data_IF_346576575808
#
_entry.id   IF_346576575808
#
_cell.length_a   1.000
_cell.length_b   1.000
_cell.length_c   1.000
_cell.angle_alpha   90.00
_cell.angle_beta   90.00
_cell.angle_gamma   90.00
#
_symmetry.space_group_name_H-M   'P 1'
#
loop_
_entity.id
_entity.type
_entity.pdbx_description
1 polymer ?
#
# COMPACT_ATOMS: atom_id res chain seq x y z
N UNK A 1 -76.31 16.69 18.31
CA UNK A 1 -75.55 17.76 18.20
C UNK A 1 -74.39 18.18 19.03
N UNK A 2 -74.39 17.63 20.43
CA UNK A 2 -73.35 17.96 21.40
C UNK A 2 -71.92 17.04 20.84
N UNK A 3 -72.30 16.01 20.14
CA UNK A 3 -70.88 15.12 19.94
C UNK A 3 -69.82 16.26 18.56
N UNK A 4 -70.47 16.51 17.73
CA UNK A 4 -69.92 17.12 16.86
C UNK A 4 -69.23 19.13 17.43
N UNK A 5 -69.67 19.27 18.53
CA UNK A 5 -69.15 20.25 19.03
C UNK A 5 -67.71 19.82 20.22
N UNK A 6 -68.03 18.75 20.68
CA UNK A 6 -66.41 18.56 21.18
C UNK A 6 -65.63 18.32 20.35
N UNK A 7 -65.53 17.42 19.41
CA UNK A 7 -64.86 17.27 18.42
C UNK A 7 -64.13 18.32 18.10
N UNK A 8 -64.97 19.11 17.35
CA UNK A 8 -64.71 20.86 16.87
C UNK A 8 -63.70 21.51 17.91
N UNK A 9 -63.82 21.35 19.36
CA UNK A 9 -63.27 22.26 20.06
C UNK A 9 -62.02 21.43 20.38
N UNK A 10 -61.85 20.00 20.41
CA UNK A 10 -60.70 19.15 20.56
C UNK A 10 -59.58 19.49 19.25
N UNK A 11 -60.29 19.56 17.88
CA UNK A 11 -59.39 19.65 16.85
C UNK A 11 -58.73 21.56 17.19
N UNK A 12 -59.47 22.19 17.16
CA UNK A 12 -58.84 23.58 18.04
C UNK A 12 -57.98 23.48 18.73
N UNK A 13 -58.47 23.07 19.92
CA UNK A 13 -56.83 22.64 20.83
C UNK A 13 -55.65 22.27 20.23
N UNK A 14 -56.07 21.05 19.67
CA UNK A 14 -55.07 20.66 18.67
C UNK A 14 -53.80 20.95 17.88
N UNK A 15 -54.81 21.62 16.95
CA UNK A 15 -54.20 22.66 15.76
C UNK A 15 -53.14 23.52 17.11
N UNK A 16 -53.73 24.16 17.85
CA UNK A 16 -53.14 25.76 18.94
C UNK A 16 -51.76 25.00 19.25
N UNK A 17 -51.86 24.22 19.60
CA UNK A 17 -50.54 22.93 20.26
C UNK A 17 -49.72 22.64 19.48
N UNK A 18 -50.18 22.24 18.27
CA UNK A 18 -49.36 21.87 17.03
C UNK A 18 -47.97 23.34 16.82
N UNK A 19 -49.15 24.26 16.55
CA UNK A 19 -48.58 25.63 16.15
C UNK A 19 -47.21 26.33 17.19
N UNK A 20 -47.89 25.88 18.33
CA UNK A 20 -46.87 26.47 19.81
C UNK A 20 -45.27 25.39 19.33
N UNK A 21 -45.67 24.58 19.25
CA UNK A 21 -44.45 23.42 19.23
C UNK A 21 -43.69 23.53 17.87
N UNK A 22 -44.34 24.19 16.24
CA UNK A 22 -43.49 24.60 15.59
C UNK A 22 -42.66 25.64 15.40
N UNK A 23 -43.65 26.57 16.38
CA UNK A 23 -42.43 28.29 16.73
C UNK A 23 -41.46 27.53 17.68
N UNK A 24 -41.76 27.24 19.13
CA UNK A 24 -40.46 26.20 19.94
C UNK A 24 -39.13 25.93 18.81
N UNK A 25 -39.68 24.41 17.44
CA UNK A 25 -38.73 24.28 16.81
C UNK A 25 -38.03 25.21 16.19
N UNK A 26 -38.36 26.73 15.96
CA UNK A 26 -37.73 27.44 14.48
C UNK A 26 -37.15 28.44 15.80
N UNK A 27 -37.30 28.68 16.73
CA UNK A 27 -36.23 29.02 18.05
C UNK A 27 -35.35 28.63 18.31
N UNK A 28 -35.62 27.37 18.59
CA UNK A 28 -34.06 26.46 18.85
C UNK A 28 -33.09 25.99 17.35
N UNK A 29 -33.52 25.91 16.30
CA UNK A 29 -33.08 25.92 15.11
C UNK A 29 -32.27 27.56 14.85
N UNK A 30 -32.67 28.38 14.97
CA UNK A 30 -32.09 30.05 15.17
C UNK A 30 -30.50 29.84 16.00
N UNK A 31 -31.24 29.62 17.20
CA UNK A 31 -29.73 29.56 18.56
C UNK A 31 -28.94 28.81 18.49
N UNK A 32 -29.16 27.49 17.69
CA UNK A 32 -28.30 26.34 16.92
C UNK A 32 -27.55 27.43 15.97
N UNK A 33 -28.08 27.89 14.96
CA UNK A 33 -27.92 28.20 13.58
C UNK A 33 -26.17 29.38 14.31
N UNK A 34 -26.43 30.68 15.43
CA UNK A 34 -26.21 31.21 15.69
C UNK A 34 -24.77 30.79 16.22
N UNK A 35 -25.08 29.59 17.13
CA UNK A 35 -23.55 29.16 18.03
C UNK A 35 -22.44 28.56 17.02
N UNK A 36 -23.10 27.99 15.97
CA UNK A 36 -22.40 27.59 14.88
C UNK A 36 -21.53 28.80 14.11
N UNK A 37 -22.10 29.98 13.84
CA UNK A 37 -21.28 30.76 13.60
C UNK A 37 -20.36 31.27 14.44
N UNK A 38 -20.35 31.20 15.69
CA UNK A 38 -19.87 31.90 16.80
C UNK A 38 -18.77 30.84 16.52
N UNK A 39 -18.69 29.60 16.81
CA UNK A 39 -18.16 28.48 16.82
C UNK A 39 -16.96 28.43 15.86
N UNK A 40 -17.49 28.79 14.38
CA UNK A 40 -16.83 29.29 13.23
C UNK A 40 -15.69 30.27 12.88
N UNK A 41 -16.02 31.22 13.77
CA UNK A 41 -15.64 32.74 13.95
C UNK A 41 -14.34 32.02 14.85
N UNK A 42 -14.21 31.70 15.44
CA UNK A 42 -13.27 31.14 16.52
C UNK A 42 -12.52 30.39 16.38
N UNK A 43 -12.96 29.43 15.44
CA UNK A 43 -11.56 28.07 14.27
C UNK A 43 -10.97 29.08 13.74
N UNK A 44 -11.47 30.04 12.41
CA UNK A 44 -10.87 30.68 12.02
C UNK A 44 -9.82 31.74 12.18
N UNK A 45 -10.25 32.08 14.20
CA UNK A 45 -9.25 32.52 14.32
C UNK A 45 -7.58 31.94 14.98
N UNK A 46 -8.53 30.53 15.55
CA UNK A 46 -7.18 30.22 15.70
C UNK A 46 -6.33 29.22 14.82
N UNK A 47 -6.64 28.94 13.40
CA UNK A 47 -6.39 28.88 12.00
C UNK A 47 -4.94 30.02 11.90
N UNK A 48 -5.65 31.31 11.98
CA UNK A 48 -4.80 32.61 11.66
C UNK A 48 -3.59 32.76 12.70
N UNK A 49 -3.83 32.41 13.86
CA UNK A 49 -2.74 32.42 15.10
C UNK A 49 -1.60 31.09 14.65
N UNK A 50 -2.10 29.76 14.38
CA UNK A 50 -1.50 28.70 13.68
C UNK A 50 -0.77 28.87 12.53
N UNK A 51 -1.06 29.45 11.87
CA UNK A 51 -0.64 30.11 10.09
C UNK A 51 0.92 30.94 10.81
N UNK A 52 0.90 31.94 11.70
CA UNK A 52 1.47 33.29 12.32
C UNK A 52 2.97 32.17 12.98
N UNK A 53 3.07 31.57 13.70
CA UNK A 53 3.45 30.43 14.37
C UNK A 53 4.23 29.75 13.34
N UNK A 54 3.42 29.38 12.13
CA UNK A 54 4.25 28.41 11.01
C UNK A 54 5.27 29.16 10.73
N UNK A 55 4.80 30.66 10.14
CA UNK A 55 5.69 31.04 9.73
C UNK A 55 6.79 31.58 10.07
N UNK A 56 6.74 32.02 11.63
CA UNK A 56 7.97 32.58 12.45
C UNK A 56 8.87 31.28 12.72
N UNK A 57 8.36 29.87 12.52
CA UNK A 57 9.13 28.57 12.47
C UNK A 57 9.91 28.40 11.53
N UNK A 58 9.43 28.56 9.99
CA UNK A 58 10.18 28.63 8.39
C UNK A 58 11.73 29.67 8.39
N UNK A 59 11.23 30.84 9.26
CA UNK A 59 12.31 31.93 9.09
C UNK A 59 13.18 31.56 10.06
N UNK A 60 12.94 31.05 10.83
CA UNK A 60 14.57 30.42 11.69
C UNK A 60 14.84 29.46 11.04
N UNK A 61 14.18 28.58 10.47
CA UNK A 61 14.83 27.38 9.86
C UNK A 61 15.98 28.16 8.58
N UNK A 62 14.67 28.52 7.67
CA UNK A 62 16.24 29.51 6.91
C UNK A 62 16.71 30.01 7.77
N UNK A 63 16.84 31.04 8.61
CA UNK A 63 18.23 31.33 8.59
C UNK A 63 19.79 30.74 9.80
N UNK A 64 18.88 29.25 10.22
CA UNK A 64 20.03 28.45 10.85
C UNK A 64 20.80 27.61 9.23
N UNK A 65 19.91 27.81 7.67
CA UNK A 65 20.30 27.24 7.29
C UNK A 65 21.44 27.69 6.39
N UNK A 66 21.04 29.17 6.03
CA UNK A 66 22.46 29.68 6.06
C UNK A 66 23.35 30.05 6.40
N UNK A 67 23.33 29.46 7.78
CA UNK A 67 24.37 29.98 8.83
C UNK A 67 25.13 28.40 9.05
N UNK A 68 24.46 27.50 8.70
CA UNK A 68 25.44 26.28 8.11
C UNK A 68 26.19 26.29 6.67
N UNK A 69 25.14 26.70 6.11
CA UNK A 69 26.01 27.02 4.19
C UNK A 69 27.46 27.68 4.34
N UNK A 70 27.61 29.05 5.92
CA UNK A 70 28.89 29.93 5.63
C UNK A 70 29.94 28.62 6.15
N UNK A 71 29.75 28.01 7.16
CA UNK A 71 30.54 27.41 8.27
C UNK A 71 30.97 26.02 7.07
N UNK A 72 30.36 25.50 6.11
CA UNK A 72 30.71 24.85 5.20
C UNK A 72 31.86 25.26 4.30
N UNK A 73 31.14 26.88 3.86
CA UNK A 73 32.35 27.65 2.76
C UNK A 73 33.94 27.71 3.54
N UNK A 74 34.06 28.00 4.92
CA UNK A 74 35.29 28.87 5.37
C UNK A 74 36.08 26.90 5.70
N UNK A 75 35.63 26.23 5.77
CA UNK A 75 36.51 25.05 5.86
C UNK A 75 37.04 24.38 4.79
N UNK A 76 36.39 24.79 3.33
CA UNK A 76 37.07 24.05 2.75
C UNK A 76 38.19 25.29 2.22
N UNK A 77 38.06 26.51 2.36
CA UNK A 77 39.60 27.42 2.50
C UNK A 77 40.85 27.37 2.90
N UNK A 78 40.53 26.33 3.76
CA UNK A 78 41.41 25.41 4.87
C UNK A 78 42.36 24.38 4.79
N UNK A 79 41.90 23.87 3.68
CA UNK A 79 42.38 22.44 2.69
C UNK A 79 43.44 22.84 1.67
N UNK A 80 43.47 24.15 1.34
CA UNK A 80 43.96 24.40 -0.02
C UNK A 80 45.57 24.89 0.13
N UNK A 81 46.03 25.05 1.79
CA UNK A 81 47.35 25.37 2.36
C UNK A 81 48.21 24.41 3.08
N UNK A 82 47.78 23.28 2.90
CA UNK A 82 49.10 22.17 3.27
C UNK A 82 50.17 21.42 2.23
N UNK A 83 49.68 22.17 1.00
CA UNK A 83 50.71 21.62 0.06
C UNK A 83 51.90 23.11 -0.24
N UNK A 84 53.19 23.14 0.58
CA UNK A 84 54.26 23.72 0.27
C UNK A 84 54.60 23.81 1.45
N UNK A 85 55.49 22.55 2.19
CA UNK A 85 56.46 22.81 2.80
C UNK A 85 57.19 21.40 3.09
N UNK A 86 58.11 20.52 2.28
CA UNK A 86 59.55 20.32 3.06
C UNK A 86 60.56 19.42 2.14
N UNK A 87 61.14 20.42 1.77
CA UNK A 87 62.61 19.45 0.91
C UNK A 87 63.33 19.82 2.05
N UNK A 88 64.56 19.44 1.92
CA UNK A 88 65.92 19.04 3.00
C UNK A 88 65.07 17.91 4.31
N UNK A 89 65.61 17.19 5.28
CA UNK A 89 67.30 16.59 4.73
C UNK A 89 67.24 15.00 5.00
N UNK A 90 68.41 13.79 4.64
CA UNK A 90 69.44 13.65 5.37
C UNK A 90 68.84 11.91 5.59
N UNK A 91 69.58 11.43 4.57
CA UNK A 91 70.42 10.12 4.66
C UNK A 91 70.28 9.13 5.53
N UNK A 92 70.27 7.39 5.56
CA UNK A 92 70.87 6.91 5.92
C UNK A 92 69.37 5.87 6.43
N UNK A 93 69.26 4.60 6.20
CA UNK A 93 70.02 3.32 6.53
C UNK A 93 69.36 2.15 4.98
N UNK A 94 70.41 1.91 4.37
CA UNK A 94 70.27 0.84 3.45
C UNK A 94 70.37 -0.35 3.97
N UNK A 95 69.56 -1.83 3.26
CA UNK A 95 70.27 -3.25 3.42
C UNK A 95 68.96 -3.87 4.32
N UNK A 96 68.53 -4.12 3.37
CA UNK A 96 68.42 -5.67 2.98
C UNK A 96 67.04 -6.33 2.25
N UNK A 97 67.15 -6.70 0.56
CA UNK A 97 67.04 -7.20 -0.17
C UNK A 97 68.08 -8.21 -1.11
N UNK A 98 67.67 -9.26 -1.12
CA UNK A 98 68.13 -10.76 -1.93
C UNK A 98 68.25 -11.96 -1.22
N UNK A 99 67.48 -12.91 -1.57
CA UNK A 99 67.86 -14.29 -2.14
C UNK A 99 66.56 -14.93 -1.14
N UNK A 100 65.72 -15.98 -2.39
CA UNK A 100 66.17 -16.43 -3.31
C UNK A 100 65.23 -17.13 -3.43
N UNK A 101 64.90 -17.58 -5.22
CA UNK A 101 63.83 -18.33 -5.25
C UNK A 101 64.32 -19.93 -5.13
N UNK A 102 63.19 -20.24 -4.52
CA UNK A 102 63.51 -21.78 -4.99
C UNK A 102 61.50 -23.00 -4.69
N UNK A 103 60.78 -22.90 -5.55
CA UNK A 103 60.24 -24.06 -5.35
C UNK A 103 59.78 -24.74 -4.06
N UNK A 104 58.25 -23.97 -3.85
CA UNK A 104 57.22 -25.61 -3.40
C UNK A 104 56.37 -25.05 -3.67
N UNK A 105 55.64 -25.96 -4.85
CA UNK A 105 53.82 -25.78 -4.98
C UNK A 105 53.37 -26.78 -4.04
N UNK A 106 52.62 -26.30 -2.87
CA UNK A 106 51.82 -26.91 -2.07
C UNK A 106 50.74 -26.08 -2.11
N UNK A 107 49.34 -26.76 -2.26
CA UNK A 107 47.94 -26.22 -2.19
C UNK A 107 47.37 -25.01 -2.35
N UNK A 108 46.96 -24.40 -3.20
CA UNK A 108 45.43 -23.57 -3.72
C UNK A 108 44.34 -24.31 -2.20
N UNK A 109 44.61 -23.34 -0.87
CA UNK A 109 43.66 -23.64 -0.30
C UNK A 109 42.42 -23.12 -0.74
N UNK A 110 41.66 -23.87 -0.53
CA UNK A 110 40.23 -22.83 -0.88
C UNK A 110 40.26 -21.78 0.12
N UNK A 111 40.14 -20.73 -0.72
CA UNK A 111 39.05 -19.30 0.09
C UNK A 111 37.86 -19.57 0.38
N UNK A 112 37.53 -20.21 1.42
CA UNK A 112 36.18 -20.27 1.98
C UNK A 112 35.46 -19.24 2.35
N UNK A 113 34.48 -18.34 1.53
CA UNK A 113 34.07 -17.65 1.86
C UNK A 113 33.29 -17.60 3.12
N UNK A 114 34.33 -16.86 4.22
CA UNK A 114 33.45 -17.15 5.21
C UNK A 114 31.96 -16.68 5.47
N UNK A 115 30.99 -16.93 5.92
CA UNK A 115 29.61 -16.49 5.86
C UNK A 115 29.73 -16.04 7.01
N UNK A 116 29.00 -14.79 6.61
CA UNK A 116 28.67 -13.77 8.20
C UNK A 116 27.72 -14.13 9.22
N UNK A 117 27.84 -13.78 10.60
CA UNK A 117 27.37 -14.33 11.79
C UNK A 117 25.33 -13.87 11.45
N UNK A 118 25.48 -13.14 10.80
CA UNK A 118 23.83 -12.39 10.65
C UNK A 118 23.60 -13.35 9.30
N UNK A 119 24.16 -13.60 8.14
CA UNK A 119 23.95 -14.94 7.52
C UNK A 119 23.69 -15.76 8.00
N UNK A 120 24.45 -16.52 8.64
CA UNK A 120 23.93 -17.89 9.77
C UNK A 120 22.81 -17.80 10.02
N UNK A 121 22.67 -16.12 10.76
CA UNK A 121 21.32 -16.71 11.59
C UNK A 121 20.31 -16.51 10.76
N UNK A 122 20.07 -16.15 9.81
CA UNK A 122 19.44 -16.21 9.19
C UNK A 122 19.12 -17.37 8.02
N UNK A 123 19.90 -18.18 7.61
CA UNK A 123 19.85 -19.90 7.63
C UNK A 123 19.14 -20.56 8.30
N UNK A 124 19.09 -20.05 9.58
CA UNK A 124 18.66 -20.63 10.73
C UNK A 124 16.85 -20.72 10.72
N UNK A 125 16.68 -19.74 10.65
CA UNK A 125 15.61 -18.89 10.55
C UNK A 125 14.74 -19.32 9.60
N UNK A 126 15.47 -19.62 8.02
CA UNK A 126 14.64 -20.14 7.11
C UNK A 126 15.11 -21.41 6.97
N UNK A 127 15.51 -22.47 7.47
CA UNK A 127 15.49 -23.32 8.19
C UNK A 127 14.09 -24.07 9.03
N UNK A 128 14.44 -23.17 10.12
CA UNK A 128 13.26 -23.09 11.09
C UNK A 128 11.92 -23.07 10.46
N UNK A 129 11.26 -21.90 9.56
CA UNK A 129 10.57 -21.76 8.79
C UNK A 129 10.26 -22.84 8.14
N UNK A 130 10.90 -23.18 7.35
CA UNK A 130 11.27 -23.94 6.25
C UNK A 130 10.55 -25.72 6.93
N UNK A 131 11.27 -26.12 8.14
CA UNK A 131 10.62 -27.22 8.61
C UNK A 131 9.41 -27.55 9.24
N UNK A 132 8.71 -26.12 9.54
CA UNK A 132 7.60 -25.62 10.03
C UNK A 132 6.34 -25.72 8.93
N UNK A 133 6.72 -25.86 7.51
CA UNK A 133 6.09 -25.55 6.79
C UNK A 133 5.54 -26.82 5.96
N UNK A 134 3.85 -27.00 6.49
CA UNK A 134 3.39 -28.25 6.01
C UNK A 134 1.98 -28.05 5.78
N UNK A 135 1.73 -28.10 4.43
CA UNK A 135 0.62 -27.63 3.85
C UNK A 135 -0.63 -28.19 3.91
N UNK A 136 -0.03 -29.85 4.79
CA UNK A 136 -0.81 -30.98 4.29
C UNK A 136 -2.31 -30.46 5.45
N UNK A 137 -1.39 -30.12 6.94
CA UNK A 137 -2.53 -29.83 7.97
C UNK A 137 -3.46 -28.11 7.68
N UNK A 138 -3.42 -27.84 6.35
CA UNK A 138 -3.91 -26.44 6.36
C UNK A 138 -5.62 -26.31 6.07
N UNK A 139 -6.56 -25.71 7.06
CA UNK A 139 -8.02 -26.19 7.62
C UNK A 139 -8.64 -26.07 5.89
N UNK A 140 -9.63 -26.74 5.37
CA UNK A 140 -10.19 -27.02 3.92
C UNK A 140 -11.60 -26.05 3.99
N UNK A 141 -11.02 -24.96 3.11
CA UNK A 141 -12.54 -24.18 2.40
C UNK A 141 -14.38 -24.97 2.68
N UNK A 142 -15.18 -24.43 3.50
CA UNK A 142 -16.21 -24.64 3.50
C UNK A 142 -17.37 -25.22 2.63
N UNK A 143 -17.08 -24.50 1.70
CA UNK A 143 -17.36 -23.98 0.37
C UNK A 143 -17.65 -25.38 -1.25
N UNK A 144 -16.73 -26.06 -0.78
CA UNK A 144 -16.33 -27.11 -1.77
C UNK A 144 -17.45 -27.96 -1.82
N UNK A 145 -18.76 -28.62 -1.94
CA UNK A 145 -19.64 -28.98 -2.47
C UNK A 145 -19.02 -30.36 -3.58
N UNK A 146 -19.15 -31.52 -3.28
CA UNK A 146 -18.43 -33.09 -3.93
C UNK A 146 -18.17 -32.76 -5.36
N UNK A 147 -18.01 -31.74 -5.97
CA UNK A 147 -18.13 -31.74 -7.49
C UNK A 147 -17.12 -30.61 -8.00
N UNK A 148 -16.59 -29.79 -7.15
CA UNK A 148 -15.25 -29.35 -7.28
C UNK A 148 -14.12 -29.93 -6.80
N UNK A 149 -13.25 -30.89 -8.43
CA UNK A 149 -12.32 -31.15 -7.73
C UNK A 149 -10.85 -30.25 -7.13
N UNK A 150 -11.29 -29.10 -6.73
CA UNK A 150 -9.51 -28.10 -6.50
C UNK A 150 -9.51 -28.20 -5.15
N UNK A 151 -8.58 -28.55 -4.50
CA UNK A 151 -7.99 -28.29 -2.90
C UNK A 151 -8.57 -26.57 -2.39
N UNK A 152 -9.07 -26.35 -1.38
CA UNK A 152 -9.23 -25.03 -1.37
C UNK A 152 -9.06 -24.98 0.47
N UNK A 153 -8.18 -23.74 0.51
CA UNK A 153 -7.96 -23.60 2.15
C UNK A 153 -8.41 -22.64 2.84
N UNK A 154 -8.39 -22.25 4.12
CA UNK A 154 -8.83 -21.06 5.09
C UNK A 154 -7.45 -21.01 5.58
N UNK A 155 -7.69 -19.60 6.38
CA UNK A 155 -6.70 -18.76 6.87
C UNK A 155 -5.45 -20.00 7.65
N UNK A 156 -4.68 -20.50 7.69
CA UNK A 156 -4.08 -21.13 8.55
C UNK A 156 -3.32 -20.59 9.45
N UNK A 157 -3.15 -19.58 9.74
CA UNK A 157 -2.82 -18.84 10.93
C UNK A 157 -3.89 -18.92 12.29
N UNK A 158 -2.77 -18.80 13.35
CA UNK A 158 -3.96 -18.85 14.52
C UNK A 158 -4.85 -17.06 14.55
N UNK A 159 -6.01 -17.78 15.67
CA UNK A 159 -6.84 -16.70 15.40
C UNK A 159 -6.53 -15.78 15.75
N UNK A 160 -5.37 -15.51 16.60
CA UNK A 160 -5.16 -13.65 17.00
C UNK A 160 -3.55 -13.79 15.82
N UNK A 161 -3.24 -14.20 14.95
CA UNK A 161 -2.28 -13.92 13.84
C UNK A 161 -3.29 -13.34 12.33
N UNK A 162 -2.51 -12.18 12.30
CA UNK A 162 -2.94 -11.41 10.95
C UNK A 162 -2.45 -11.64 9.30
N UNK A 163 -1.38 -11.96 10.06
CA UNK A 163 0.27 -12.33 9.06
C UNK A 163 0.93 -13.51 9.29
N UNK A 164 1.07 -14.31 8.47
CA UNK A 164 1.63 -15.61 8.62
C UNK A 164 3.17 -15.34 7.52
N UNK A 165 4.77 -15.78 8.32
CA UNK A 165 5.36 -16.18 7.11
C UNK A 165 6.02 -17.00 6.98
N UNK A 166 5.46 -18.01 5.74
CA UNK A 166 6.23 -18.86 5.80
C UNK A 166 7.26 -19.33 5.24
N UNK A 167 7.91 -20.57 4.75
CA UNK A 167 9.15 -20.66 4.18
C UNK A 167 9.20 -22.31 3.20
N UNK A 168 8.84 -21.97 2.19
CA UNK A 168 9.69 -23.37 1.14
C UNK A 168 11.23 -23.30 1.62
N UNK A 169 12.24 -24.47 1.57
CA UNK A 169 13.04 -24.73 1.01
C UNK A 169 13.72 -26.13 1.16
N UNK A 170 13.75 -26.39 -0.18
CA UNK A 170 14.29 -27.29 -0.89
C UNK A 170 14.22 -27.77 -2.24
N UNK A 171 14.97 -29.03 -2.91
CA UNK A 171 15.32 -29.26 -4.20
C UNK A 171 13.70 -29.61 -5.07
N UNK A 172 12.63 -29.98 -4.80
CA UNK A 172 11.33 -29.95 -5.16
C UNK A 172 10.30 -29.65 -4.76
N UNK A 173 9.81 -28.92 -5.53
CA UNK A 173 8.10 -28.20 -5.11
C UNK A 173 7.36 -28.28 -6.55
N UNK A 174 6.52 -29.76 -5.58
CA UNK A 174 5.23 -29.45 -6.09
C UNK A 174 3.95 -29.46 -5.21
N UNK A 175 3.13 -29.20 -6.02
CA UNK A 175 1.70 -28.50 -5.69
C UNK A 175 0.37 -28.74 -6.41
N UNK A 176 -0.54 -29.59 -5.47
CA UNK A 176 -1.76 -29.89 -6.29
C UNK A 176 -2.15 -28.51 -6.46
N UNK A 177 -2.74 -28.38 -7.59
CA UNK A 177 -3.71 -26.86 -7.90
C UNK A 177 -4.81 -26.90 -6.48
N UNK A 178 -4.71 -25.24 -6.30
CA UNK A 178 -5.68 -24.67 -4.66
C UNK A 178 -5.82 -23.74 -4.81
N UNK A 179 -7.07 -23.09 -4.00
CA UNK A 179 -7.12 -21.97 -3.86
C UNK A 179 -7.02 -21.31 -2.24
N UNK A 180 -7.38 -19.86 -1.67
CA UNK A 180 -6.88 -19.81 -0.82
C UNK A 180 -8.03 -18.53 -0.16
N UNK A 181 -8.83 -18.14 0.61
CA UNK A 181 -9.57 -16.98 1.14
C UNK A 181 -8.54 -16.22 1.79
N UNK A 182 -7.21 -16.16 1.60
CA UNK A 182 -6.15 -14.93 1.84
C UNK A 182 -5.33 -14.81 1.01
N UNK A 183 -4.91 -13.08 0.93
CA UNK A 183 -3.85 -13.04 -0.24
C UNK A 183 -2.67 -13.69 0.33
N UNK A 184 -1.44 -13.72 -0.96
CA UNK A 184 -0.09 -14.01 -0.33
C UNK A 184 0.33 -13.50 -1.78
N UNK A 185 1.86 -13.33 -0.72
CA UNK A 185 3.17 -12.64 -1.88
C UNK A 185 4.49 -14.09 -1.84
N UNK A 186 4.33 -14.57 -2.98
CA UNK A 186 5.40 -15.94 -2.93
C UNK A 186 6.68 -14.86 -3.48
N UNK A 187 7.55 -14.55 -2.93
CA UNK A 187 9.18 -14.36 -3.35
C UNK A 187 10.22 -15.30 -3.93
N UNK A 188 10.46 -15.49 -4.62
CA UNK A 188 11.91 -16.45 -5.21
C UNK A 188 12.83 -15.39 -4.20
N UNK A 189 13.32 -16.16 -3.43
CA UNK A 189 14.63 -16.17 -2.53
C UNK A 189 15.82 -16.33 -3.03
N UNK A 190 15.88 -17.37 -3.28
CA UNK A 190 16.86 -18.22 -3.86
C UNK A 190 16.63 -19.04 -4.77
N UNK A 191 17.25 -19.17 -5.96
CA UNK A 191 16.44 -20.31 -7.15
C UNK A 191 15.22 -19.66 -7.83
N UNK A 192 14.66 -20.46 -9.26
CA UNK A 192 13.84 -20.15 -9.76
C UNK A 192 12.62 -21.49 -9.30
N UNK A 193 11.25 -20.65 -9.46
CA UNK A 193 9.86 -21.64 -9.63
C UNK A 193 9.28 -21.35 -10.85
N UNK A 194 8.07 -22.21 -10.59
CA UNK A 194 6.98 -22.06 -11.53
C UNK A 194 6.06 -21.67 -10.70
N UNK A 195 4.68 -21.40 -11.25
CA UNK A 195 3.44 -20.81 -10.81
C UNK A 195 2.56 -20.80 -12.00
N UNK A 196 1.97 -21.78 -11.83
CA UNK A 196 0.66 -22.66 -12.55
C UNK A 196 -0.60 -21.73 -12.38
N UNK A 197 -0.82 -20.91 -13.00
CA UNK A 197 -2.48 -20.27 -12.75
C UNK A 197 -3.28 -21.52 -13.05
N UNK A 198 -5.04 -20.90 -12.92
CA UNK A 198 -6.19 -21.74 -13.21
C UNK A 198 -6.48 -21.33 -14.74
N UNK A 199 -6.17 -20.44 -15.97
CA UNK A 199 -6.51 -20.01 -16.59
C UNK A 199 -5.57 -20.87 -17.71
N UNK A 200 -6.05 -21.34 -18.74
CA UNK A 200 -5.89 -22.23 -19.46
C UNK A 200 -3.68 -21.44 -20.46
N UNK A 201 -3.09 -22.02 -20.19
CA UNK A 201 -1.49 -21.57 -20.56
C UNK A 201 -0.93 -20.41 -20.38
N UNK A 202 -1.47 -20.42 -18.78
CA UNK A 202 -0.73 -19.41 -18.17
C UNK A 202 0.48 -19.80 -16.79
N UNK A 203 1.42 -20.63 -16.89
CA UNK A 203 2.63 -20.61 -16.57
C UNK A 203 3.53 -19.78 -16.84
N UNK A 204 3.60 -19.25 -15.61
CA UNK A 204 4.87 -17.97 -14.96
C UNK A 204 6.06 -18.56 -14.42
N UNK A 205 7.31 -18.00 -14.81
CA UNK A 205 8.53 -18.59 -14.34
C UNK A 205 9.10 -17.53 -13.53
N UNK A 206 8.85 -17.45 -12.33
CA UNK A 206 8.99 -16.76 -11.35
C UNK A 206 11.06 -17.10 -10.99
N UNK A 207 11.58 -15.89 -11.12
CA UNK A 207 13.10 -16.10 -11.49
C UNK A 207 13.16 -15.79 -9.82
N UNK A 208 14.42 -15.74 -8.92
CA UNK A 208 15.17 -15.10 -8.38
C UNK A 208 15.09 -13.84 -8.31
N UNK A 209 14.87 -12.97 -6.85
CA UNK A 209 14.50 -11.72 -7.16
C UNK A 209 13.19 -11.28 -7.85
N UNK A 210 12.17 -11.95 -8.27
CA UNK A 210 10.82 -11.91 -8.37
C UNK A 210 9.82 -12.27 -7.33
N UNK A 211 8.19 -11.32 -7.43
CA UNK A 211 7.62 -11.84 -6.66
C UNK A 211 6.12 -12.92 -7.47
N UNK A 212 5.46 -13.43 -6.60
CA UNK A 212 4.08 -13.75 -7.21
C UNK A 212 3.28 -13.53 -6.62
N UNK A 213 2.26 -12.70 -6.82
CA UNK A 213 1.35 -12.46 -5.73
C UNK A 213 -0.21 -12.62 -6.46
N UNK A 214 -1.25 -13.33 -5.41
CA UNK A 214 -2.48 -13.71 -5.81
C UNK A 214 -3.01 -13.15 -4.62
N UNK A 215 -4.54 -12.82 -5.13
CA UNK A 215 -5.51 -12.95 -4.43
C UNK A 215 -6.40 -13.65 -3.75
N UNK A 216 -6.88 -13.78 -3.01
CA UNK A 216 -7.88 -14.39 -2.73
C UNK A 216 -8.53 -15.40 -3.43
N UNK A 217 -8.97 -16.56 -3.74
CA UNK A 217 -9.97 -17.73 -4.35
C UNK A 217 -8.87 -17.43 -5.67
N UNK A 218 -7.93 -16.69 -6.20
CA UNK A 218 -6.92 -16.97 -6.69
C UNK A 218 -7.00 -18.43 -7.35
N UNK A 219 -6.80 -19.32 -8.19
CA UNK A 219 -6.07 -20.55 -8.04
C UNK A 219 -4.79 -21.26 -8.78
N UNK A 220 -3.58 -21.53 -7.77
CA UNK A 220 -2.38 -21.55 -8.01
C UNK A 220 -1.76 -23.09 -8.21
N UNK A 221 -0.40 -23.52 -8.81
CA UNK A 221 0.25 -24.24 -7.90
C UNK A 221 1.84 -23.78 -8.13
N UNK A 222 2.12 -24.33 -6.88
CA UNK A 222 3.81 -23.97 -7.62
C UNK A 222 4.41 -25.29 -8.27
N UNK A 223 5.42 -25.51 -8.59
CA UNK A 223 6.15 -26.37 -9.13
C UNK A 223 7.83 -25.73 -9.93
N UNK A 224 8.89 -26.67 -9.25
CA UNK A 224 10.26 -26.40 -9.32
C UNK A 224 11.28 -27.16 -9.27
N UNK A 225 11.96 -28.09 -10.22
CA UNK A 225 13.21 -29.12 -9.80
C UNK A 225 14.63 -28.10 -10.05
N UNK A 226 15.34 -28.37 -9.30
CA UNK A 226 16.83 -27.55 -8.79
C UNK A 226 17.98 -28.44 -8.37
N UNK A 227 19.34 -28.02 -8.75
CA UNK A 227 20.16 -29.29 -8.04
C UNK A 227 20.30 -28.39 -6.37
N UNK A 228 20.11 -27.21 -6.58
CA UNK A 228 20.10 -26.40 -5.29
C UNK A 228 18.88 -25.92 -4.50
N UNK A 229 19.20 -25.68 -3.51
CA UNK A 229 18.11 -25.62 -2.01
C UNK A 229 16.92 -24.28 -3.11
N UNK A 230 16.07 -24.74 -3.71
CA UNK A 230 14.86 -23.21 -3.77
C UNK A 230 14.32 -22.84 -2.68
N UNK A 231 14.50 -21.28 -2.39
CA UNK A 231 13.54 -20.90 -1.11
C UNK A 231 13.14 -19.86 -1.32
N UNK A 232 11.46 -20.27 -0.98
CA UNK A 232 10.28 -19.49 -1.29
C UNK A 232 9.60 -18.80 -0.12
N UNK A 233 9.76 -17.28 -0.27
CA UNK A 233 9.45 -16.72 1.15
C UNK A 233 8.13 -16.55 1.01
N UNK A 234 7.24 -16.84 1.47
CA UNK A 234 5.26 -16.43 1.58
C UNK A 234 5.55 -15.39 2.46
N UNK A 235 4.58 -14.53 2.14
CA UNK A 235 3.80 -13.72 2.90
C UNK A 235 2.66 -13.67 3.03
N UNK A 236 1.43 -14.63 3.71
CA UNK A 236 0.03 -14.59 3.77
C UNK A 236 -0.45 -13.22 4.58
N UNK A 237 -1.21 -12.79 4.18
CA UNK A 237 -1.96 -11.94 5.04
C UNK A 237 -3.92 -11.86 4.88
N UNK A 238 -4.38 -12.40 5.88
CA UNK A 238 -5.59 -12.34 6.54
C UNK A 238 -6.55 -11.29 5.74
N UNK A 239 -7.87 -12.04 4.89
CA UNK A 239 -8.57 -10.77 4.10
C UNK A 239 -9.09 -10.17 4.74
N UNK A 240 -9.38 -10.29 6.04
CA UNK A 240 -10.46 -8.93 6.57
C UNK A 240 -8.77 -7.60 7.41
N UNK A 241 -7.84 -8.58 7.69
CA UNK A 241 -6.93 -7.81 8.37
C UNK A 241 -6.21 -6.88 7.43
N UNK A 242 -6.32 -7.49 6.04
CA UNK A 242 -5.91 -6.78 4.72
C UNK A 242 -6.41 -5.80 4.38
N UNK A 243 -8.29 -5.72 3.84
CA UNK A 243 -9.02 -4.75 3.96
C UNK A 243 -9.31 -3.75 5.00
N UNK A 244 -8.88 -3.81 6.67
CA UNK A 244 -9.16 -3.14 7.47
C UNK A 244 -7.67 -2.04 7.31
N UNK A 245 -6.67 -2.88 7.46
CA UNK A 245 -4.92 -2.17 7.63
C UNK A 245 -4.25 -1.41 6.45
N UNK A 246 -4.58 -2.66 5.51
CA UNK A 246 -3.55 -2.54 3.89
C UNK A 246 -3.85 -1.61 2.88
N UNK A 247 -5.46 -1.90 2.66
CA UNK A 247 -5.82 -1.39 1.59
C UNK A 247 -5.96 -0.13 1.95
N UNK A 248 -6.20 0.43 3.47
CA UNK A 248 -6.32 2.19 2.85
C UNK A 248 -5.53 3.01 2.54
N UNK A 249 -4.25 2.45 2.61
CA UNK A 249 -2.76 2.85 2.31
C UNK A 249 -2.37 2.62 0.97
N UNK A 250 -2.91 1.37 0.34
CA UNK A 250 -2.96 0.85 -1.20
C UNK A 250 -3.66 1.54 -2.37
N UNK A 251 -5.14 2.23 -1.88
CA UNK A 251 -6.16 2.59 -2.23
C UNK A 251 -6.25 4.20 -2.86
N UNK A 252 -5.06 4.86 -2.65
CA UNK A 252 -4.90 5.83 -3.79
C UNK A 252 -4.55 5.49 -5.28
N UNK A 253 -3.88 4.32 -5.58
CA UNK A 253 -3.77 3.60 -6.88
C UNK A 253 -4.90 3.07 -7.35
N UNK A 254 -4.93 3.10 -8.82
CA UNK A 254 -6.38 2.36 -9.23
C UNK A 254 -6.22 1.22 -9.76
N UNK A 255 -4.59 0.61 -10.32
CA UNK A 255 -4.62 -0.51 -10.62
C UNK A 255 -4.79 -1.23 -9.49
N UNK A 256 -3.69 -1.50 -8.41
CA UNK A 256 -3.27 -1.27 -7.13
C UNK A 256 -5.22 -2.04 -6.69
N UNK A 257 -5.89 -1.11 -6.46
CA UNK A 257 -6.78 -0.67 -5.59
C UNK A 257 -8.24 -1.83 -6.78
N UNK A 258 -7.96 -1.73 -7.88
CA UNK A 258 -8.69 -2.84 -8.58
C UNK A 258 -8.28 -3.99 -8.47
N UNK A 259 -7.26 -4.96 -8.39
CA UNK A 259 -6.40 -6.07 -8.08
C UNK A 259 -7.01 -6.58 -6.94
N UNK A 260 -6.98 -5.57 -5.64
CA UNK A 260 -7.07 -5.77 -4.24
C UNK A 260 -8.40 -5.93 -3.90
N UNK A 261 -9.26 -5.54 -4.63
CA UNK A 261 -10.79 -5.57 -4.11
C UNK A 261 -11.29 -6.15 -5.07
N UNK A 262 -11.27 -7.07 -6.22
CA UNK A 262 -11.40 -7.66 -7.07
C UNK A 262 -12.26 -9.11 -6.27
N UNK A 263 -11.55 -9.59 -5.38
CA UNK A 263 -12.01 -10.43 -4.55
C UNK A 263 -12.94 -10.43 -4.15
N UNK A 264 -13.59 -9.97 -3.81
CA UNK A 264 -14.82 -9.02 -3.00
C UNK A 264 -15.86 -8.58 -3.96
N UNK A 265 -15.82 -9.00 -5.21
CA UNK A 265 -17.26 -8.44 -6.08
C UNK A 265 -16.92 -9.69 -7.20
N UNK A 266 -16.03 -10.24 -7.29
CA UNK A 266 -15.94 -12.02 -8.04
C UNK A 266 -15.14 -12.54 -7.60
N UNK A 267 -15.54 -13.61 -6.42
CA UNK A 267 -15.23 -14.77 -5.72
C UNK A 267 -13.76 -16.07 -6.71
N UNK A 268 -13.89 -15.67 -8.04
CA UNK A 268 -13.40 -16.32 -9.10
C UNK A 268 -12.38 -15.20 -9.75
N UNK A 269 -12.24 -13.97 -9.59
CA UNK A 269 -11.12 -13.53 -10.67
C UNK A 269 -10.03 -14.08 -10.00
N UNK A 270 -8.96 -13.99 -11.52
CA UNK A 270 -7.84 -15.02 -11.92
C UNK A 270 -6.85 -13.84 -11.76
N UNK A 271 -6.89 -12.72 -11.23
CA UNK A 271 -5.46 -11.78 -11.51
C UNK A 271 -4.71 -12.62 -10.39
N UNK A 272 -3.09 -12.10 -10.80
CA UNK A 272 -2.40 -12.03 -10.30
C UNK A 272 -1.18 -10.84 -10.49
N UNK A 273 -0.28 -10.38 -9.51
CA UNK A 273 0.60 -9.19 -9.86
C UNK A 273 2.59 -10.34 -10.15
N UNK A 274 3.32 -10.19 -11.03
CA UNK A 274 3.91 -10.47 -11.45
C UNK A 274 5.11 -9.50 -11.12
N UNK A 275 6.10 -9.46 -10.31
CA UNK A 275 7.51 -8.55 -10.34
C UNK A 275 8.79 -8.71 -10.38
N UNK A 276 9.41 -8.51 -10.94
CA UNK A 276 11.33 -8.11 -10.84
C UNK A 276 11.64 -6.82 -10.02
N UNK A 277 12.29 -7.11 -9.01
CA UNK A 277 13.06 -6.93 -8.08
C UNK A 277 14.59 -6.74 -8.63
N UNK A 278 14.93 -5.02 -9.15
CA UNK A 278 16.71 -4.75 -9.79
C UNK A 278 17.29 -5.20 -8.35
N UNK A 279 18.33 -5.31 -8.27
CA UNK A 279 19.61 -5.56 -6.95
C UNK A 279 20.18 -4.19 -6.60
N UNK A 280 20.48 -4.10 -5.71
CA UNK A 280 19.61 -4.44 -4.44
C UNK A 280 18.48 -3.74 -3.95
N UNK A 281 17.38 -4.47 -4.00
CA UNK A 281 16.17 -4.26 -3.77
C UNK A 281 15.66 -4.18 -2.21
N UNK A 282 15.26 -3.03 -1.20
CA UNK A 282 15.08 -3.21 -0.17
C UNK A 282 13.38 -3.83 0.35
N UNK A 283 12.87 -4.80 -0.64
CA UNK A 283 12.16 -5.35 -0.71
C UNK A 283 12.56 -6.96 0.15
N UNK A 284 14.32 -7.22 -0.50
CA UNK A 284 14.69 -8.93 0.06
C UNK A 284 14.70 -8.53 1.69
N UNK A 285 15.45 -7.09 2.31
CA UNK A 285 15.64 -6.94 3.40
C UNK A 285 14.35 -6.88 4.57
N UNK A 286 13.14 -6.21 4.10
CA UNK A 286 12.46 -6.58 4.70
C UNK A 286 11.19 -7.71 4.73
N UNK A 287 11.80 -8.77 3.79
CA UNK A 287 11.62 -10.02 3.74
C UNK A 287 12.54 -10.87 5.04
N UNK A 288 13.86 -10.80 4.77
CA UNK A 288 14.13 -11.27 5.54
C UNK A 288 14.15 -10.60 7.16
N UNK A 289 14.06 -9.53 7.49
CA UNK A 289 13.37 -8.89 8.48
C UNK A 289 11.89 -9.82 9.09
N UNK A 290 11.16 -10.05 8.06
CA UNK A 290 10.17 -11.07 8.54
C UNK A 290 9.84 -12.57 8.93
N UNK A 291 10.91 -12.74 8.37
CA UNK A 291 11.95 -14.13 8.74
C UNK A 291 12.28 -14.29 10.08
N UNK A 292 13.10 -13.13 10.93
CA UNK A 292 13.39 -12.98 12.00
C UNK A 292 12.64 -13.04 12.66
N UNK A 293 11.71 -11.93 12.34
CA UNK A 293 10.66 -11.58 13.52
C UNK A 293 9.41 -12.89 13.61
N UNK A 294 9.57 -14.00 12.56
CA UNK A 294 8.30 -15.11 12.57
C UNK A 294 9.13 -16.14 13.04
N UNK A 295 10.24 -16.21 12.92
CA UNK A 295 10.67 -17.42 13.44
C UNK A 295 11.42 -17.64 15.01
N UNK A 296 11.06 -16.18 15.77
CA UNK A 296 11.19 -15.82 16.94
C UNK A 296 10.50 -14.82 17.72
N UNK A 297 9.09 -15.35 17.65
CA UNK A 297 8.06 -14.43 17.81
C UNK A 297 7.89 -13.71 19.55
N UNK A 298 7.25 -12.63 19.49
CA UNK A 298 7.43 -11.99 20.94
C UNK A 298 5.76 -10.96 21.18
N UNK A 299 5.53 -10.69 22.03
CA UNK A 299 4.10 -9.91 22.06
C UNK A 299 3.81 -9.32 21.26
N UNK A 300 4.86 -8.65 20.81
CA UNK A 300 4.21 -7.50 19.50
C UNK A 300 4.95 -7.58 18.36
N UNK A 301 5.09 -9.38 17.92
CA UNK A 301 5.47 -9.44 16.87
C UNK A 301 4.62 -9.37 15.45
N UNK A 302 2.90 -9.58 15.92
CA UNK A 302 1.87 -9.26 14.57
C UNK A 302 2.09 -7.80 14.42
N UNK A 303 2.01 -6.78 15.13
CA UNK A 303 2.19 -5.09 14.83
C UNK A 303 3.70 -4.75 14.08
N UNK A 304 4.80 -5.43 14.70
CA UNK A 304 6.07 -5.33 13.57
C UNK A 304 5.82 -6.05 11.84
N UNK A 305 5.13 -6.93 12.08
CA UNK A 305 4.64 -7.37 10.71
C UNK A 305 3.78 -6.65 10.02
N UNK A 306 2.74 -6.12 10.71
CA UNK A 306 2.23 -5.19 9.88
C UNK A 306 2.64 -4.08 9.37
N UNK A 307 3.53 -3.40 10.36
CA UNK A 307 4.54 -2.31 9.52
C UNK A 307 5.16 -2.82 8.42
N UNK A 308 6.13 -3.66 8.66
CA UNK A 308 6.74 -4.14 7.52
C UNK A 308 6.13 -4.78 6.29
N UNK A 309 5.41 -5.10 6.87
CA UNK A 309 3.43 -5.49 5.44
C UNK A 309 3.29 -4.56 4.50
N UNK A 310 2.88 -3.16 5.49
CA UNK A 310 2.55 -2.06 4.74
C UNK A 310 3.63 -2.20 4.13
N UNK A 311 4.82 -2.02 4.54
CA UNK A 311 6.13 -1.02 3.58
C UNK A 311 6.56 -2.09 2.59
N UNK A 312 6.20 -3.24 2.24
CA UNK A 312 6.48 -4.29 1.18
C UNK A 312 5.40 -3.87 -0.05
N UNK A 313 4.20 -3.45 0.75
CA UNK A 313 2.81 -3.40 -0.34
C UNK A 313 3.18 -2.11 -0.96
N UNK A 314 3.70 -0.91 -0.36
CA UNK A 314 3.64 0.61 -1.01
C UNK A 314 4.86 -0.13 -1.76
N UNK A 315 5.90 -0.77 -1.75
CA UNK A 315 7.40 -1.33 -2.43
C UNK A 315 6.86 -1.80 -3.45
N UNK A 316 6.03 -3.00 -3.57
CA UNK A 316 5.22 -4.01 -4.79
C UNK A 316 4.52 -2.15 -5.25
N UNK A 317 3.42 -1.32 -5.04
CA UNK A 317 2.77 -0.64 -5.33
C UNK A 317 3.58 0.28 -6.57
N UNK A 318 4.86 0.67 -5.54
CA UNK A 318 6.15 1.74 -6.43
C UNK A 318 6.74 0.94 -7.97
N UNK A 319 6.70 -0.83 -7.61
CA UNK A 319 7.53 -1.50 -8.84
C UNK A 319 6.88 -1.85 -9.76
N UNK A 320 5.15 -1.77 -9.40
CA UNK A 320 4.42 -2.57 -10.18
C UNK A 320 4.02 -0.79 -11.17
N UNK A 321 3.94 0.18 -10.59
CA UNK A 321 4.17 1.46 -11.46
C UNK A 321 5.44 1.99 -12.48
N UNK A 322 6.29 1.97 -11.49
CA UNK A 322 7.51 1.86 -12.50
C UNK A 322 7.85 1.38 -13.51
N UNK A 323 7.57 -0.60 -13.98
CA UNK A 323 7.42 -1.16 -15.04
C UNK A 323 6.02 -1.22 -15.99
N UNK A 324 4.91 0.11 -15.42
CA UNK A 324 4.03 0.35 -16.29
C UNK A 324 4.20 1.37 -17.03
N UNK A 325 4.76 2.26 -16.38
CA UNK A 325 5.63 3.16 -17.11
C UNK A 325 6.23 3.42 -18.13
N UNK A 326 7.17 2.16 -18.33
CA UNK A 326 8.29 1.43 -19.26
C UNK A 326 6.90 1.17 -20.46
N UNK A 327 6.19 0.29 -20.16
CA UNK A 327 5.28 -0.22 -21.05
C UNK A 327 4.19 0.83 -21.88
N UNK A 328 4.14 1.57 -21.34
CA UNK A 328 2.97 2.63 -21.64
C UNK A 328 3.37 4.16 -21.80
N UNK A 329 3.99 4.37 -23.48
CA UNK A 329 4.27 5.57 -24.33
C UNK A 329 2.85 6.08 -24.60
N UNK A 330 1.86 6.58 -23.66
CA UNK A 330 0.35 6.56 -24.38
C UNK A 330 0.37 7.43 -24.53
N UNK A 331 -0.19 7.85 -25.52
CA UNK A 331 -0.86 9.34 -25.82
C UNK A 331 -1.10 10.51 -24.63
N UNK A 332 -0.91 11.70 -24.52
CA UNK A 332 -1.11 12.45 -23.71
C UNK A 332 -2.13 12.59 -23.13
N UNK A 333 -3.18 12.16 -23.52
CA UNK A 333 -4.98 11.68 -23.09
C UNK A 333 -4.79 10.60 -22.09
N UNK A 334 -4.14 9.05 -23.11
CA UNK A 334 -3.89 8.23 -21.51
C UNK A 334 -3.08 8.60 -20.52
N UNK A 335 -2.28 9.35 -20.67
CA UNK A 335 -1.42 9.74 -19.80
C UNK A 335 -2.27 10.68 -18.43
N UNK A 336 -3.35 11.55 -18.95
CA UNK A 336 -3.92 12.31 -18.33
C UNK A 336 -5.02 11.27 -17.94
N UNK A 337 -5.79 10.25 -18.19
CA UNK A 337 -6.64 9.34 -17.47
C UNK A 337 -5.90 8.61 -16.33
N UNK A 338 -4.73 8.38 -17.10
CA UNK A 338 -3.97 7.38 -15.54
C UNK A 338 -3.76 8.58 -14.60
N UNK A 339 -3.40 9.69 -14.38
CA UNK A 339 -2.91 10.52 -13.57
C UNK A 339 -3.92 10.73 -12.89
N UNK A 340 -4.70 10.63 -13.70
CA UNK A 340 -6.37 11.19 -12.52
C UNK A 340 -6.57 9.52 -11.59
N UNK A 341 -6.81 8.47 -12.47
CA UNK A 341 -7.34 7.14 -12.16
C UNK A 341 -6.13 6.90 -10.97
N UNK A 342 -5.07 6.91 -11.00
CA UNK A 342 -4.21 6.67 -9.84
C UNK A 342 -4.20 8.10 -8.87
N UNK A 343 -4.44 9.29 -9.04
CA UNK A 343 -4.66 10.51 -7.53
C UNK A 343 -6.05 10.86 -7.08
N UNK A 344 -6.84 9.60 -7.49
CA UNK A 344 -8.51 9.93 -7.45
C UNK A 344 -8.75 10.63 -6.06
N UNK A 345 -7.91 10.77 -5.17
CA UNK A 345 -7.97 10.98 -3.63
C UNK A 345 -7.54 12.40 -3.46
N UNK A 346 -7.04 12.99 -4.25
CA UNK A 346 -5.86 14.24 -4.01
C UNK A 346 -5.69 14.98 -5.42
N UNK A 347 -6.25 14.65 -6.62
CA UNK A 347 -6.06 15.38 -7.57
C UNK A 347 -6.50 16.43 -8.05
N UNK A 348 -5.95 17.85 -8.28
CA UNK A 348 -6.47 18.80 -8.75
C UNK A 348 -6.10 19.14 -10.28
N UNK A 349 -6.60 19.89 -11.34
CA UNK A 349 -6.25 19.89 -12.69
C UNK A 349 -5.21 21.08 -12.39
N UNK A 350 -4.86 21.67 -11.66
CA UNK A 350 -3.75 22.44 -11.64
C UNK A 350 -2.28 22.04 -11.45
N UNK A 351 -2.47 21.01 -10.23
CA UNK A 351 -1.10 19.82 -10.17
C UNK A 351 -1.03 18.62 -11.24
N UNK A 352 -1.91 18.34 -11.69
CA UNK A 352 -1.81 17.40 -12.92
C UNK A 352 -0.87 18.48 -14.17
N UNK A 353 -1.71 19.06 -14.28
CA UNK A 353 -1.18 19.61 -15.44
C UNK A 353 0.65 20.52 -15.50
N UNK A 354 1.07 20.99 -13.83
CA UNK A 354 2.22 20.99 -13.34
C UNK A 354 2.80 19.92 -13.36
N UNK A 355 2.58 18.45 -12.93
CA UNK A 355 3.34 17.28 -13.28
C UNK A 355 3.79 17.02 -14.74
N UNK A 356 2.76 17.58 -15.33
CA UNK A 356 2.50 16.80 -17.29
C UNK A 356 3.68 17.83 -17.84
N UNK A 357 3.99 18.86 -17.18
CA UNK A 357 4.51 20.36 -17.57
C UNK A 357 3.75 21.18 -18.65
N UNK A 358 2.36 20.78 -18.80
CA UNK A 358 1.62 21.61 -19.61
C UNK A 358 0.56 23.09 -18.84
N UNK A 359 -0.28 23.88 -19.43
CA UNK A 359 -0.52 24.74 -18.97
C UNK A 359 -2.29 24.22 -18.51
N UNK A 360 -2.95 24.32 -16.94
CA UNK A 360 -3.86 23.49 -16.86
C UNK A 360 -5.58 24.08 -17.45
N UNK A 361 -5.37 24.91 -18.48
CA UNK A 361 -6.38 25.31 -19.67
C UNK A 361 -6.14 24.11 -20.75
N UNK A 362 -4.77 24.16 -21.28
CA UNK A 362 -4.66 23.18 -22.50
C UNK A 362 -5.15 21.99 -22.11
N UNK A 363 -4.53 21.23 -21.09
CA UNK A 363 -5.30 20.16 -20.29
C UNK A 363 -6.73 20.08 -19.95
N UNK A 364 -7.92 20.69 -19.67
CA UNK A 364 -9.17 21.03 -19.52
C UNK A 364 -9.97 20.84 -20.94
N UNK A 365 -9.09 21.76 -21.75
CA UNK A 365 -9.64 21.07 -23.68
C UNK A 365 -9.71 19.94 -23.71
N UNK A 366 -8.49 19.01 -23.75
CA UNK A 366 -8.09 18.12 -24.18
C UNK A 366 -8.99 17.14 -23.82
N UNK A 367 -8.80 17.40 -22.59
CA UNK A 367 -10.19 16.08 -21.70
C UNK A 367 -11.27 16.57 -22.40
N UNK A 368 -11.75 17.39 -22.53
CA UNK A 368 -13.30 18.48 -23.12
C UNK A 368 -13.41 17.10 -24.33
N UNK A 369 -12.42 17.79 -25.00
CA UNK A 369 -12.26 17.36 -26.56
C UNK A 369 -12.51 15.76 -26.84
N UNK A 370 -11.61 15.04 -26.13
CA UNK A 370 -11.22 13.86 -26.18
C UNK A 370 -12.66 12.77 -25.53
N UNK A 371 -13.47 13.45 -24.23
CA UNK A 371 -14.08 12.21 -23.77
C UNK A 371 -15.48 13.05 -23.36
N UNK A 372 -15.47 14.50 -23.95
CA UNK A 372 -16.73 15.14 -23.65
C UNK A 372 -17.05 15.57 -22.86
N UNK A 373 -16.32 15.47 -21.29
CA UNK A 373 -16.74 15.49 -19.76
C UNK A 373 -15.65 16.16 -19.51
N UNK A 374 -15.79 17.44 -17.91
CA UNK A 374 -15.00 18.11 -17.75
C UNK A 374 -13.69 17.29 -16.51
N UNK A 375 -12.71 17.91 -16.49
CA UNK A 375 -12.01 17.19 -15.13
C UNK A 375 -12.63 16.68 -14.07
N UNK A 376 -13.53 17.84 -13.64
CA UNK A 376 -14.15 17.66 -12.09
C UNK A 376 -15.35 16.70 -12.26
N UNK A 377 -15.98 16.15 -13.45
CA UNK A 377 -16.92 15.38 -13.67
C UNK A 377 -16.14 13.32 -13.79
N UNK A 378 -15.05 13.68 -14.46
CA UNK A 378 -14.17 12.47 -14.60
C UNK A 378 -13.85 12.18 -13.34
N UNK A 379 -13.39 13.16 -12.43
CA UNK A 379 -12.42 12.63 -11.00
C UNK A 379 -13.93 12.01 -10.17
N UNK A 380 -15.23 12.66 -10.30
CA UNK A 380 -16.65 12.51 -9.52
C UNK A 380 -16.56 10.90 -9.95
N UNK A 381 -17.13 11.03 -11.49
CA UNK A 381 -17.08 9.09 -11.59
C UNK A 381 -15.97 8.44 -11.38
N UNK A 382 -14.99 8.71 -11.29
CA UNK A 382 -14.04 7.74 -10.73
C UNK A 382 -14.36 7.67 -9.33
N UNK A 383 -14.26 8.51 -8.54
CA UNK A 383 -14.80 8.40 -6.69
C UNK A 383 -16.15 7.76 -6.76
N UNK A 384 -16.88 7.94 -7.02
CA UNK A 384 -18.11 7.32 -6.98
C UNK A 384 -17.74 6.00 -7.57
N UNK A 385 -17.36 5.01 -8.68
CA UNK A 385 -17.21 3.99 -8.88
C UNK A 385 -16.40 3.86 -7.53
N UNK A 386 -15.52 3.75 -7.30
CA UNK A 386 -14.38 3.45 -6.78
C UNK A 386 -15.15 3.07 -4.80
N UNK A 387 -16.10 4.14 -4.74
CA UNK A 387 -16.54 4.02 -3.35
C UNK A 387 -18.01 2.74 -3.49
N UNK A 388 -18.32 2.65 -4.58
CA UNK A 388 -19.30 1.73 -5.01
C UNK A 388 -18.54 0.31 -4.66
N UNK A 389 -17.76 0.16 -5.13
CA UNK A 389 -16.35 -0.99 -4.94
C UNK A 389 -16.23 -1.44 -3.36
N UNK A 390 -15.58 -0.38 -3.18
CA UNK A 390 -15.15 -0.21 -1.09
C UNK A 390 -16.31 -1.01 -0.57
N UNK A 391 -17.86 0.31 -0.68
CA UNK A 391 -18.99 -0.29 0.08
C UNK A 391 -19.51 -1.82 -0.34
N UNK A 392 -19.56 -2.62 -0.97
CA UNK A 392 -19.67 -3.98 -0.73
C UNK A 392 -18.67 -4.98 -1.03
N UNK A 393 -17.48 -4.02 -1.12
CA UNK A 393 -16.16 -5.21 -0.34
C UNK A 393 -15.18 -4.75 0.91
N UNK A 394 -15.78 -4.27 1.47
CA UNK A 394 -15.02 -4.10 2.45
C UNK A 394 -15.81 -3.37 3.70
N UNK A 395 -15.87 -3.44 4.92
CA UNK A 395 -16.10 -3.41 6.46
C UNK A 395 -16.47 -2.11 6.44
N UNK A 396 -15.33 -1.05 5.95
CA UNK A 396 -14.83 0.10 5.93
C UNK A 396 -15.84 0.95 6.04
N UNK A 397 -15.89 1.94 7.20
CA UNK A 397 -16.69 3.25 7.83
C UNK A 397 -16.99 3.71 6.29
N UNK A 398 -18.27 4.62 6.05
CA UNK A 398 -18.38 5.37 4.92
C UNK A 398 -17.35 6.60 5.26
N UNK A 399 -17.35 6.81 6.40
CA UNK A 399 -16.68 8.05 6.92
C UNK A 399 -14.95 7.45 6.44
N UNK A 400 -14.68 6.37 6.55
CA UNK A 400 -13.26 6.34 6.28
C UNK A 400 -13.18 5.94 4.44
N UNK A 401 -13.99 5.34 3.85
CA UNK A 401 -14.23 5.50 2.55
C UNK A 401 -14.37 7.06 2.25
N UNK A 402 -15.04 7.74 2.63
CA UNK A 402 -15.04 9.65 2.33
C UNK A 402 -13.54 9.90 2.53
N UNK A 403 -13.14 9.36 3.01
CA UNK A 403 -11.25 10.28 3.75
C UNK A 403 -10.75 9.73 1.90
N UNK A 404 -10.60 8.44 2.34
CA UNK A 404 -9.76 7.96 1.29
C UNK A 404 -9.96 8.07 -0.41
N UNK A 405 -11.05 8.87 -0.47
CA UNK A 405 -11.81 9.21 -1.85
C UNK A 405 -11.79 11.03 -2.20
N UNK A 406 -10.68 11.49 -1.03
CA UNK A 406 -10.40 12.80 -0.81
C UNK A 406 -11.58 13.99 -0.29
N UNK A 407 -12.67 13.87 0.42
CA UNK A 407 -14.12 14.15 0.08
C UNK A 407 -13.34 14.71 2.16
N UNK A 408 -12.73 15.99 2.55
CA UNK A 408 -12.87 16.31 3.64
C UNK A 408 -13.94 16.36 4.45
N UNK A 409 -15.04 16.43 3.45
CA UNK A 409 -16.39 16.16 4.16
C UNK A 409 -17.27 15.19 3.71
N UNK A 410 -17.91 14.49 5.21
CA UNK A 410 -18.44 13.34 4.35
C UNK A 410 -20.06 13.63 3.60
N UNK A 411 -20.25 15.00 4.25
CA UNK A 411 -21.80 15.06 3.94
C UNK A 411 -21.71 15.91 1.91
N UNK A 412 -20.95 16.04 1.80
CA UNK A 412 -20.37 16.09 0.39
C UNK A 412 -20.49 14.97 -0.39
N UNK A 413 -19.71 13.84 0.13
CA UNK A 413 -19.24 12.49 -0.33
C UNK A 413 -20.92 11.83 -0.41
N UNK A 414 -21.95 12.12 0.18
CA UNK A 414 -23.17 11.42 0.14
C UNK A 414 -23.73 12.32 -0.34
N UNK A 415 -24.13 13.29 -1.02
CA UNK A 415 -24.34 14.03 -1.89
C UNK A 415 -24.14 13.53 -3.47
N UNK A 416 -22.85 13.68 -3.53
CA UNK A 416 -22.19 12.77 -4.52
C UNK A 416 -22.67 11.90 -5.22
N UNK A 417 -22.15 10.58 -4.07
CA UNK A 417 -23.12 9.23 -4.36
C UNK A 417 -24.38 9.25 -4.41
N UNK A 418 -25.09 9.75 -3.86
CA UNK A 418 -26.83 9.82 -4.37
C UNK A 418 -26.99 10.27 -5.32
N UNK A 419 -26.53 11.44 -5.72
CA UNK A 419 -26.48 11.99 -7.06
C UNK A 419 -26.23 11.23 -8.40
N UNK A 420 -25.06 10.23 -8.35
CA UNK A 420 -24.46 9.01 -9.22
C UNK A 420 -25.31 8.09 -9.35
N UNK A 421 -25.42 7.38 -8.22
CA UNK A 421 -26.35 5.93 -7.73
C UNK A 421 -27.58 6.20 -7.63
N UNK A 422 -28.36 7.17 -7.70
CA UNK A 422 -29.70 7.51 -6.81
C UNK A 422 -29.89 6.95 -5.80
N UNK A 423 -29.36 6.27 -4.97
CA UNK A 423 -29.24 5.81 -4.07
C UNK A 423 -27.84 6.21 -2.45
N UNK A 424 -28.58 6.48 -1.20
CA UNK A 424 -27.60 6.68 -0.30
C UNK A 424 -26.28 5.81 -0.26
N UNK A 425 -24.97 5.65 0.38
CA UNK A 425 -24.22 4.91 0.43
C UNK A 425 -24.55 3.28 1.28
N UNK A 426 -25.30 4.04 2.57
CA UNK A 426 -26.09 2.89 3.16
C UNK A 426 -26.59 2.30 2.89
N UNK A 427 -27.44 2.41 1.90
CA UNK A 427 -28.41 1.89 1.29
C UNK A 427 -28.04 1.02 0.23
N UNK A 428 -27.23 1.41 -0.21
CA UNK A 428 -26.23 0.96 -1.60
C UNK A 428 -25.16 -0.73 -0.78
N UNK A 429 -24.36 -0.50 0.37
CA UNK A 429 -24.11 -1.17 1.59
C UNK A 429 -24.48 -2.30 2.02
N UNK A 430 -25.62 -2.23 2.02
CA UNK A 430 -26.72 -3.05 2.59
C UNK A 430 -27.59 -3.62 1.45
N UNK A 431 -27.25 -4.00 0.29
CA UNK A 431 -27.79 -4.54 -0.92
C UNK A 431 -26.36 -5.31 -1.63
#
# INVERSE_FOLDING_TARGET
>A
MAKKRKDKEKLKKAKKKLSKKTELKKKKKSKKKQNKKLHYKKLKKNKKKEKLQQTDIAIKEETAMVTSVKAVSDNKTAISNVKDNVTKDDAAVTAQQKETNAVKVESAAELEESISPEQETLNEALTQLGNAFITEHWPKLKSSGDTHPERAYQWPGNTDETIMICVFKGQHVEEVFHRHDFFFLNFAYQGDYGALSYTQDNYIKVKENECYIGQPYTGYALKGDSKEDIIIIGVLIQKEAFFKTFFPILASDKKVFNFFLEPQNNEFSENFIHLHFEKPHYVRRLLELMVFEYASPQEDTQAILQSLVAALLLGVAREQKAQQQILEQGSLIEQIMQYISTHVDSVSLKQMAADLAYHPNYISNLIRQETGQSFSEIVTVHRMDRAAALLRGTDLSIEMIAGMLGYSNTSNFYKAFKKHFNTSPRSYSEK
#
